data_IF_440767159717
#
_entry.id   IF_440767159717
#
_cell.length_a   1.000
_cell.length_b   1.000
_cell.length_c   1.000
_cell.angle_alpha   90.00
_cell.angle_beta   90.00
_cell.angle_gamma   90.00
#
_symmetry.space_group_name_H-M   'P 1'
#
loop_
_entity.id
_entity.type
_entity.pdbx_description
1 polymer ?
#
# COMPACT_ATOMS: atom_id res chain seq x y z
N UNK A 1 3.17 -41.19 39.55
CA UNK A 1 3.89 -42.04 38.25
C UNK A 1 2.84 -41.87 37.09
N UNK A 2 2.94 -41.15 36.13
CA UNK A 2 3.78 -41.01 35.76
C UNK A 2 3.66 -41.84 34.42
N UNK A 3 3.17 -40.74 33.26
CA UNK A 3 3.23 -40.53 31.96
C UNK A 3 3.37 -38.91 30.80
N UNK A 4 3.64 -38.99 29.75
CA UNK A 4 4.22 -37.94 29.10
C UNK A 4 5.34 -36.91 29.30
N UNK A 5 6.32 -37.62 29.73
CA UNK A 5 8.17 -36.97 29.26
C UNK A 5 8.42 -37.65 27.93
N UNK A 6 7.86 -36.85 26.85
CA UNK A 6 8.21 -36.65 25.26
C UNK A 6 9.34 -35.45 25.49
N UNK A 7 10.44 -35.98 25.29
CA UNK A 7 11.29 -34.93 24.96
C UNK A 7 11.38 -34.57 23.37
N UNK A 8 10.69 -33.64 23.22
CA UNK A 8 10.56 -32.93 22.07
C UNK A 8 11.16 -31.61 22.57
N UNK A 9 12.87 -31.50 21.77
CA UNK A 9 13.40 -30.20 21.58
C UNK A 9 12.67 -29.66 20.55
N UNK A 10 11.92 -28.86 20.48
CA UNK A 10 11.57 -28.02 19.89
C UNK A 10 12.39 -26.88 19.19
N UNK A 11 13.11 -26.74 18.82
CA UNK A 11 13.97 -26.10 18.30
C UNK A 11 13.06 -24.78 16.58
N UNK A 12 12.58 -23.84 17.35
CA UNK A 12 11.84 -23.06 17.05
C UNK A 12 12.18 -21.86 16.29
N UNK A 13 12.24 -21.59 14.77
CA UNK A 13 12.11 -20.28 14.43
C UNK A 13 10.98 -20.25 14.02
N UNK A 14 10.33 -19.22 14.81
CA UNK A 14 8.86 -18.44 14.71
C UNK A 14 9.08 -16.69 14.42
N UNK A 15 8.46 -16.99 13.47
CA UNK A 15 7.87 -15.25 13.34
C UNK A 15 6.58 -15.51 14.30
N UNK A 16 7.11 -13.57 15.35
CA UNK A 16 6.04 -13.79 16.35
C UNK A 16 4.41 -13.17 15.58
N UNK A 17 3.48 -14.36 15.34
CA UNK A 17 2.10 -14.17 15.68
C UNK A 17 1.54 -12.36 14.62
N UNK A 18 1.64 -12.19 13.63
CA UNK A 18 0.72 -12.31 12.49
C UNK A 18 1.00 -12.18 11.05
N UNK A 19 0.64 -13.21 10.47
CA UNK A 19 0.48 -13.23 8.78
C UNK A 19 1.58 -13.41 8.47
N UNK A 20 2.93 -14.17 8.44
CA UNK A 20 3.77 -14.25 8.01
C UNK A 20 4.44 -15.97 7.83
N UNK A 21 4.47 -16.84 7.05
CA UNK A 21 4.83 -18.09 7.58
C UNK A 21 6.29 -18.01 6.42
N UNK A 22 7.38 -18.25 7.26
CA UNK A 22 8.82 -18.11 6.67
C UNK A 22 8.78 -19.92 6.81
N UNK A 23 9.22 -20.65 6.11
CA UNK A 23 9.51 -22.09 6.29
C UNK A 23 11.23 -22.54 6.72
N UNK A 24 11.46 -23.15 7.72
CA UNK A 24 12.81 -23.20 7.68
C UNK A 24 13.32 -24.32 6.72
N UNK A 25 14.05 -24.07 6.05
CA UNK A 25 14.40 -24.90 4.66
C UNK A 25 14.96 -26.36 5.41
N UNK A 26 14.52 -27.36 5.24
CA UNK A 26 15.07 -28.76 5.73
C UNK A 26 16.13 -28.91 4.81
N UNK A 27 17.57 -29.09 5.38
CA UNK A 27 18.61 -29.64 3.42
C UNK A 27 18.08 -31.00 3.12
N UNK A 28 17.21 -31.19 2.24
CA UNK A 28 16.96 -32.80 1.66
C UNK A 28 16.21 -32.42 0.97
N UNK A 29 14.92 -32.03 0.43
CA UNK A 29 14.25 -32.15 -0.78
C UNK A 29 14.23 -30.86 -1.63
N UNK A 30 14.16 -31.19 -2.71
CA UNK A 30 14.37 -30.70 -4.46
C UNK A 30 13.83 -29.59 -4.59
N UNK A 31 14.92 -29.14 -5.31
CA UNK A 31 14.10 -27.30 -5.80
C UNK A 31 13.19 -27.20 -6.15
N UNK A 32 11.67 -26.62 -5.79
CA UNK A 32 10.57 -25.68 -5.69
C UNK A 32 10.65 -24.26 -5.64
N UNK A 33 10.71 -23.34 -6.63
CA UNK A 33 11.24 -21.75 -6.92
C UNK A 33 10.53 -21.50 -5.32
N UNK A 34 11.80 -21.61 -4.58
CA UNK A 34 11.84 -20.81 -3.51
C UNK A 34 11.27 -19.38 -3.44
N UNK A 35 9.92 -19.03 -3.05
CA UNK A 35 9.59 -17.66 -2.87
C UNK A 35 10.03 -17.13 -2.14
N UNK A 36 11.06 -16.08 -2.23
CA UNK A 36 11.64 -15.09 -0.91
C UNK A 36 10.22 -14.60 0.04
N UNK A 37 10.11 -15.10 1.02
CA UNK A 37 9.27 -14.36 1.79
C UNK A 37 8.67 -12.66 2.20
N UNK A 38 7.85 -12.34 1.48
CA UNK A 38 7.57 -10.90 1.19
C UNK A 38 6.42 -10.45 2.78
N UNK A 39 7.22 -9.51 3.35
CA UNK A 39 6.00 -8.68 4.28
C UNK A 39 5.34 -8.20 4.11
N UNK A 40 4.40 -7.23 4.90
CA UNK A 40 3.67 -6.42 4.02
C UNK A 40 4.20 -5.15 3.65
N UNK A 41 4.43 -4.17 2.86
CA UNK A 41 4.77 -3.39 2.12
C UNK A 41 4.27 -1.97 3.18
N UNK A 42 5.45 -1.32 3.01
CA UNK A 42 5.90 0.04 4.64
C UNK A 42 5.59 0.91 3.67
N UNK A 43 4.72 1.49 4.47
CA UNK A 43 4.42 3.21 4.22
C UNK A 43 5.09 4.19 5.00
N UNK A 44 5.67 4.91 4.39
CA UNK A 44 6.45 6.52 4.95
C UNK A 44 6.33 7.48 4.12
N UNK A 45 5.75 8.50 4.49
CA UNK A 45 6.30 10.06 4.13
C UNK A 45 7.56 10.60 4.21
N UNK A 46 8.02 11.59 3.44
CA UNK A 46 9.13 12.22 3.27
C UNK A 46 9.23 13.01 4.91
N UNK A 47 10.31 13.22 5.26
CA UNK A 47 10.84 13.48 7.00
C UNK A 47 10.67 13.03 7.70
N UNK A 48 9.41 11.87 7.87
CA UNK A 48 9.09 11.29 8.74
C UNK A 48 9.70 10.03 9.16
N UNK A 49 9.48 9.05 10.11
CA UNK A 49 10.32 7.82 10.67
C UNK A 49 10.04 6.56 9.90
N UNK A 50 10.25 5.99 9.11
CA UNK A 50 10.07 4.57 8.85
C UNK A 50 10.96 3.73 9.64
N UNK A 51 9.28 2.75 10.19
CA UNK A 51 9.68 1.51 10.76
C UNK A 51 9.68 0.17 10.11
N UNK A 52 10.53 -0.72 9.94
CA UNK A 52 10.29 -2.08 9.09
C UNK A 52 10.68 -3.19 10.45
N UNK A 53 9.85 -3.41 10.16
CA UNK A 53 9.55 -4.73 11.43
C UNK A 53 10.59 -6.28 10.85
N UNK A 54 11.42 -6.31 11.93
CA UNK A 54 11.44 -8.07 11.32
C UNK A 54 11.35 -8.96 12.76
N UNK A 55 10.26 -9.56 12.40
CA UNK A 55 9.52 -10.24 13.71
C UNK A 55 9.97 -11.45 13.89
N UNK A 56 11.38 -12.17 13.42
CA UNK A 56 11.90 -13.15 13.30
C UNK A 56 12.48 -13.34 15.33
N UNK A 57 11.93 -14.61 15.85
CA UNK A 57 12.60 -15.03 17.19
C UNK A 57 12.84 -16.30 16.62
N UNK A 58 14.45 -16.44 16.76
CA UNK A 58 15.15 -17.83 17.41
C UNK A 58 15.79 -18.05 18.72
N UNK A 59 16.05 -19.40 18.79
CA UNK A 59 16.14 -19.92 19.93
C UNK A 59 17.44 -20.60 19.37
N UNK A 60 19.11 -20.86 19.66
CA UNK A 60 19.84 -19.19 20.31
C UNK A 60 19.41 -18.33 19.74
N UNK A 61 19.95 -16.83 20.15
CA UNK A 61 19.08 -15.97 19.29
C UNK A 61 19.80 -15.53 18.12
N UNK A 62 19.11 -15.17 17.63
CA UNK A 62 19.54 -14.78 15.74
C UNK A 62 20.34 -13.61 15.58
N UNK A 63 21.41 -13.83 14.71
CA UNK A 63 22.40 -12.84 14.17
C UNK A 63 21.40 -12.14 13.05
N UNK A 64 21.31 -10.90 13.00
CA UNK A 64 20.45 -10.52 11.85
C UNK A 64 20.93 -9.06 11.71
N UNK A 65 21.29 -9.16 10.35
CA UNK A 65 22.01 -8.34 9.47
C UNK A 65 20.95 -7.59 8.14
N UNK A 66 20.86 -6.46 7.81
CA UNK A 66 19.73 -5.85 7.01
C UNK A 66 20.57 -5.37 5.80
N UNK A 67 19.79 -5.13 5.13
CA UNK A 67 20.19 -5.00 3.29
C UNK A 67 19.18 -4.50 2.39
N UNK A 68 19.48 -3.31 2.17
CA UNK A 68 18.73 -2.24 0.75
C UNK A 68 19.35 -2.51 -0.36
N UNK A 69 17.83 -3.21 -1.07
CA UNK A 69 18.04 -3.99 -2.87
C UNK A 69 19.12 -4.27 -2.99
N UNK A 70 19.37 -5.35 -2.01
CA UNK A 70 20.53 -6.76 -1.97
C UNK A 70 21.80 -6.11 -1.96
N UNK A 71 21.95 -5.03 -1.54
CA UNK A 71 23.62 -4.17 -0.46
C UNK A 71 23.19 -4.28 0.67
N UNK A 72 24.47 -4.55 1.57
CA UNK A 72 24.36 -4.75 3.53
C UNK A 72 23.83 -3.24 3.49
N UNK A 73 23.18 -2.80 4.14
CA UNK A 73 22.57 -1.43 5.07
C UNK A 73 23.66 -1.36 6.11
N UNK A 74 23.73 -0.56 5.77
CA UNK A 74 25.36 0.27 6.97
C UNK A 74 24.00 1.48 8.12
N UNK A 75 24.14 0.39 9.71
CA UNK A 75 23.58 1.58 10.23
C UNK A 75 24.18 2.94 10.79
N UNK A 76 23.84 4.12 11.28
CA UNK A 76 24.38 5.13 11.11
C UNK A 76 22.85 6.00 12.36
N UNK A 77 23.45 7.38 12.66
CA UNK A 77 22.58 8.13 13.38
C UNK A 77 21.29 8.13 12.87
N UNK A 78 21.14 8.18 12.19
CA UNK A 78 19.81 8.26 10.86
C UNK A 78 18.89 7.00 10.58
N UNK A 79 19.91 5.56 10.80
CA UNK A 79 19.80 4.36 10.73
C UNK A 79 19.48 3.84 11.68
N UNK A 80 18.97 2.96 12.70
CA UNK A 80 18.87 2.13 13.69
C UNK A 80 18.31 1.22 13.59
N UNK A 81 18.58 -0.07 14.45
CA UNK A 81 17.80 -1.27 14.19
C UNK A 81 18.47 -1.59 16.01
N UNK A 82 17.12 -1.68 16.57
CA UNK A 82 16.34 -1.97 17.78
C UNK A 82 15.29 -3.15 17.81
N UNK A 83 15.21 -3.51 18.97
CA UNK A 83 13.82 -4.04 19.50
C UNK A 83 13.14 -5.29 18.16
N UNK A 84 13.96 -5.27 17.03
CA UNK A 84 13.68 -6.26 15.98
C UNK A 84 12.56 -4.80 14.86
N UNK A 85 13.06 -3.87 14.88
CA UNK A 85 12.65 -3.06 14.30
C UNK A 85 13.88 -2.42 13.96
N UNK A 86 14.30 -2.17 12.38
CA UNK A 86 14.53 -0.67 11.74
C UNK A 86 14.10 0.58 11.26
N UNK A 87 14.66 0.97 12.19
CA UNK A 87 14.07 2.67 11.86
C UNK A 87 14.96 3.17 10.85
N UNK A 88 14.18 4.04 10.07
CA UNK A 88 14.47 5.32 9.46
C UNK A 88 14.13 6.92 9.75
N UNK A 89 14.73 7.74 10.28
CA UNK A 89 14.43 9.05 10.57
C UNK A 89 15.04 9.88 9.19
N UNK A 90 14.20 10.95 9.31
CA UNK A 90 14.49 12.03 8.23
C UNK A 90 14.05 11.27 6.91
N UNK A 91 13.37 10.26 6.38
CA UNK A 91 12.81 9.76 5.48
C UNK A 91 12.79 10.78 3.84
N UNK A 92 13.42 10.26 2.95
CA UNK A 92 13.80 10.83 1.75
C UNK A 92 13.32 10.10 0.74
N UNK A 93 13.14 10.02 -0.65
CA UNK A 93 12.77 9.55 -1.76
C UNK A 93 13.69 8.56 -2.07
N UNK A 94 14.91 8.61 -1.84
CA UNK A 94 15.92 7.89 -2.19
C UNK A 94 15.86 6.23 -1.24
N UNK A 95 15.55 6.67 -0.06
CA UNK A 95 15.30 5.62 1.08
C UNK A 95 14.27 4.36 0.54
N UNK A 96 13.34 4.96 -0.53
CA UNK A 96 12.22 4.00 -1.12
C UNK A 96 13.10 2.26 -1.56
N UNK A 97 12.57 1.46 -1.39
CA UNK A 97 13.19 0.40 -1.80
C UNK A 97 13.08 -1.08 -1.13
N UNK A 98 13.88 -2.05 -1.56
CA UNK A 98 13.50 -3.29 -1.01
C UNK A 98 14.59 -3.42 0.40
N UNK A 99 14.04 -3.43 1.64
CA UNK A 99 14.50 -3.95 2.84
C UNK A 99 14.15 -5.25 2.85
N UNK A 100 15.22 -6.15 2.96
CA UNK A 100 15.38 -7.62 3.87
C UNK A 100 16.02 -7.28 4.80
N UNK A 101 15.48 -7.91 6.19
CA UNK A 101 16.06 -8.75 6.81
C UNK A 101 16.23 -10.18 7.05
N UNK A 102 17.74 -10.54 7.27
CA UNK A 102 18.35 -11.64 7.07
C UNK A 102 18.74 -12.40 8.66
N UNK A 103 18.36 -12.96 9.00
CA UNK A 103 18.13 -14.04 10.18
C UNK A 103 19.06 -15.20 10.20
N UNK A 104 20.44 -15.62 10.83
CA UNK A 104 20.79 -16.57 10.73
C UNK A 104 20.88 -17.55 12.60
N UNK A 105 20.91 -18.66 12.65
CA UNK A 105 21.59 -19.04 13.64
C UNK A 105 21.88 -20.32 13.35
N UNK A 106 23.12 -20.74 14.27
CA UNK A 106 23.54 -21.87 14.34
C UNK A 106 23.30 -23.18 15.85
N UNK A 107 23.20 -24.00 15.37
CA UNK A 107 22.22 -24.74 16.72
C UNK A 107 22.46 -26.35 15.71
N UNK A 108 23.03 -27.84 16.81
CA UNK A 108 22.46 -28.97 16.62
C UNK A 108 21.41 -29.35 16.46
N UNK A 109 20.77 -30.14 15.06
CA UNK A 109 19.56 -30.33 14.58
C UNK A 109 19.33 -31.82 16.27
N UNK A 110 20.33 -32.79 16.54
CA UNK A 110 20.47 -33.78 17.21
C UNK A 110 21.40 -33.93 17.96
N UNK A 111 21.18 -34.61 18.76
CA UNK A 111 21.87 -34.68 20.12
C UNK A 111 23.23 -35.62 19.56
N UNK A 112 24.34 -34.91 20.08
CA UNK A 112 25.86 -35.35 19.51
C UNK A 112 26.11 -34.74 17.52
N UNK A 113 25.16 -34.55 17.28
CA UNK A 113 25.15 -33.84 15.82
C UNK A 113 26.19 -32.59 15.42
N UNK A 114 26.50 -32.25 13.99
CA UNK A 114 26.83 -31.11 13.71
C UNK A 114 26.13 -29.97 13.71
N UNK A 115 26.61 -29.00 14.43
CA UNK A 115 26.07 -27.95 14.19
C UNK A 115 25.74 -27.45 12.27
N UNK A 116 24.50 -26.62 12.68
CA UNK A 116 23.70 -26.61 11.18
C UNK A 116 23.04 -25.04 11.48
N UNK A 117 23.53 -24.49 10.17
CA UNK A 117 23.18 -23.08 10.16
C UNK A 117 21.96 -23.08 9.40
N UNK A 118 20.61 -22.27 10.24
CA UNK A 118 19.50 -21.44 9.56
C UNK A 118 19.41 -20.49 9.32
N UNK A 119 19.30 -20.14 8.04
CA UNK A 119 19.05 -18.41 7.69
C UNK A 119 17.23 -18.58 7.08
N UNK A 120 16.83 -17.25 7.34
CA UNK A 120 15.22 -16.78 7.24
C UNK A 120 15.46 -15.43 6.53
N UNK A 121 14.98 -14.91 5.34
CA UNK A 121 15.23 -13.31 4.95
C UNK A 121 13.53 -13.51 4.58
N UNK A 122 13.34 -12.00 5.35
CA UNK A 122 12.17 -11.35 4.90
C UNK A 122 12.59 -9.89 4.40
N UNK A 123 11.89 -10.10 3.23
CA UNK A 123 11.73 -8.77 2.49
C UNK A 123 10.39 -7.75 2.54
N UNK A 124 10.92 -6.63 2.72
CA UNK A 124 9.43 -5.99 2.52
C UNK A 124 9.98 -4.19 1.70
N UNK A 125 8.92 -3.48 1.32
CA UNK A 125 9.27 -3.15 0.37
C UNK A 125 8.70 -1.69 1.16
N UNK A 126 9.52 -0.44 1.54
CA UNK A 126 9.52 0.73 1.41
C UNK A 126 9.07 1.54 0.39
N UNK A 127 7.94 1.96 0.50
CA UNK A 127 6.97 2.37 -0.12
C UNK A 127 6.96 3.97 0.07
N UNK A 128 7.70 5.59 -0.44
CA UNK A 128 7.40 6.77 -0.31
C UNK A 128 6.08 7.30 -0.62
N UNK A 129 5.44 7.76 -0.02
CA UNK A 129 3.91 8.20 -0.51
C UNK A 129 3.46 9.45 0.17
N UNK A 130 3.52 10.52 -1.27
CA UNK A 130 3.01 11.70 -1.04
C UNK A 130 2.07 11.83 -0.48
N UNK A 131 1.75 12.48 0.90
CA UNK A 131 0.19 12.79 1.38
C UNK A 131 -0.45 13.78 1.02
N UNK A 132 -0.82 13.20 -0.34
CA UNK A 132 -1.68 13.64 -1.50
C UNK A 132 -2.44 12.48 -1.95
N UNK A 133 -2.10 11.26 -1.99
CA UNK A 133 -3.12 10.01 -2.53
C UNK A 133 -4.30 9.98 -1.59
N UNK A 134 -4.88 10.67 -0.48
CA UNK A 134 -5.83 10.76 -0.28
C UNK A 134 -7.00 11.34 0.17
N UNK A 135 -6.63 12.65 -0.45
CA UNK A 135 -6.78 13.96 -0.56
C UNK A 135 -7.12 13.51 -2.68
N UNK A 136 -7.13 12.70 -3.55
CA UNK A 136 -7.55 12.58 -4.95
C UNK A 136 -9.09 12.35 -4.80
N UNK A 137 -9.48 11.65 -3.84
CA UNK A 137 -10.81 11.21 -4.25
C UNK A 137 -11.41 12.68 -3.47
N UNK A 138 -10.89 13.18 -2.97
CA UNK A 138 -11.73 14.42 -2.54
C UNK A 138 -11.79 15.37 -3.59
N UNK A 139 -10.79 15.99 -4.36
CA UNK A 139 -10.47 16.40 -5.52
C UNK A 139 -11.37 16.23 -6.59
N UNK A 140 -11.33 14.91 -6.61
CA UNK A 140 -12.45 14.38 -7.88
C UNK A 140 -13.75 15.04 -7.31
N UNK A 141 -14.24 14.54 -5.85
CA UNK A 141 -15.51 15.20 -5.62
C UNK A 141 -15.61 16.28 -5.78
N UNK A 142 -15.32 17.20 -5.54
CA UNK A 142 -14.99 18.67 -5.60
C UNK A 142 -14.89 18.84 -7.18
N UNK A 143 -14.16 18.39 -8.19
CA UNK A 143 -14.42 18.41 -9.76
C UNK A 143 -15.50 18.34 -10.26
N UNK A 144 -16.43 17.11 -9.68
CA UNK A 144 -17.91 16.59 -9.93
C UNK A 144 -18.76 17.46 -9.93
N UNK A 145 -18.81 17.77 -8.43
CA UNK A 145 -19.52 19.10 -8.07
C UNK A 145 -19.48 20.09 -8.98
N UNK A 146 -18.76 20.75 -9.22
CA UNK A 146 -18.45 21.89 -10.06
C UNK A 146 -18.36 21.49 -11.49
N UNK A 147 -18.52 20.50 -12.10
CA UNK A 147 -19.05 20.39 -13.52
C UNK A 147 -20.75 20.25 -13.19
N UNK A 148 -21.15 19.87 -12.07
CA UNK A 148 -22.55 19.31 -12.06
C UNK A 148 -23.49 20.67 -12.08
N UNK A 149 -22.80 21.50 -10.75
CA UNK A 149 -23.05 22.94 -10.73
C UNK A 149 -22.74 23.94 -12.17
N UNK A 150 -21.77 23.88 -13.04
CA UNK A 150 -21.54 24.36 -14.52
C UNK A 150 -23.16 23.71 -15.54
N UNK A 151 -23.07 22.48 -15.66
CA UNK A 151 -24.34 22.05 -15.87
C UNK A 151 -24.99 22.44 -16.00
N UNK A 152 -25.65 22.01 -14.16
CA UNK A 152 -27.13 23.04 -14.09
C UNK A 152 -27.08 24.49 -14.68
N UNK A 153 -26.44 25.26 -14.03
CA UNK A 153 -26.10 26.54 -14.53
C UNK A 153 -26.53 26.99 -16.17
N UNK A 154 -25.86 25.83 -17.32
CA UNK A 154 -25.79 26.14 -18.07
C UNK A 154 -27.08 25.84 -18.71
N UNK A 155 -27.67 24.65 -18.33
CA UNK A 155 -29.09 24.35 -18.47
C UNK A 155 -29.90 24.86 -17.93
N UNK A 156 -29.81 25.77 -16.69
CA UNK A 156 -31.21 26.98 -16.29
C UNK A 156 -30.74 28.25 -17.35
N UNK A 157 -29.31 28.36 -17.89
CA UNK A 157 -29.59 29.50 -18.75
C UNK A 157 -29.98 29.18 -20.29
N UNK A 158 -29.57 27.77 -20.71
CA UNK A 158 -30.48 27.39 -22.19
C UNK A 158 -31.48 27.37 -22.09
N UNK A 159 -32.39 27.17 -20.75
CA UNK A 159 -33.94 26.80 -20.63
C UNK A 159 -34.56 28.50 -20.41
N UNK A 160 -33.78 29.37 -19.97
CA UNK A 160 -34.63 30.37 -19.96
C UNK A 160 -34.41 30.89 -21.59
N UNK A 161 -32.97 30.74 -22.35
CA UNK A 161 -32.75 31.41 -23.50
C UNK A 161 -33.59 30.50 -24.28
N UNK A 162 -34.10 29.63 -24.12
CA UNK A 162 -35.39 28.71 -25.24
C UNK A 162 -36.76 29.49 -24.87
N UNK A 163 -36.64 29.66 -23.51
CA UNK A 163 -38.15 30.28 -23.00
C UNK A 163 -38.59 31.65 -23.86
N UNK A 164 -37.25 32.70 -23.25
CA UNK A 164 -37.71 33.43 -24.26
C UNK A 164 -37.51 34.00 -25.92
N UNK A 165 -36.70 32.63 -26.56
CA UNK A 165 -37.00 32.25 -28.02
C UNK A 165 -38.47 32.19 -28.30
N UNK A 166 -39.17 30.82 -27.70
CA UNK A 166 -40.43 30.83 -28.02
C UNK A 166 -41.52 31.81 -27.63
N UNK A 167 -41.30 32.90 -26.71
CA UNK A 167 -42.15 33.77 -26.69
C UNK A 167 -41.93 34.41 -27.56
N UNK A 168 -40.86 35.15 -28.11
CA UNK A 168 -40.64 36.01 -29.33
C UNK A 168 -41.25 35.16 -30.34
N UNK A 169 -41.13 33.92 -30.81
CA UNK A 169 -41.67 33.22 -32.26
C UNK A 169 -43.05 33.34 -31.64
N UNK A 170 -43.76 33.25 -30.66
CA UNK A 170 -45.18 33.60 -30.63
C UNK A 170 -45.62 34.65 -30.99
N UNK A 171 -44.23 35.82 -30.41
CA UNK A 171 -45.34 37.19 -30.25
C UNK A 171 -45.35 37.45 -32.22
N UNK A 172 -44.16 37.12 -32.68
CA UNK A 172 -44.12 37.43 -34.46
C UNK A 172 -45.19 36.28 -34.88
N UNK A 173 -45.67 35.71 -34.71
CA UNK A 173 -47.16 34.87 -35.20
C UNK A 173 -48.07 35.43 -34.95
N UNK A 174 -48.23 36.26 -33.76
CA UNK A 174 -49.14 36.94 -33.34
C UNK A 174 -49.70 38.52 -34.23
N UNK A 175 -48.19 38.95 -34.74
CA UNK A 175 -48.00 39.97 -35.74
C UNK A 175 -48.75 39.73 -37.22
N UNK A 176 -48.10 38.42 -37.13
CA UNK A 176 -48.07 38.19 -38.89
C UNK A 176 -50.06 37.99 -39.28
N UNK A 177 -50.11 37.17 -37.79
CA UNK A 177 -51.79 36.82 -38.12
C UNK A 177 -52.83 37.86 -38.33
N UNK A 178 -52.12 39.15 -37.49
CA UNK A 178 -53.12 40.11 -37.50
C UNK A 178 -52.86 40.98 -39.07
N UNK A 179 -52.01 40.70 -39.39
CA UNK A 179 -51.81 41.27 -41.58
C UNK A 179 -52.83 40.40 -41.83
N UNK A 180 -53.30 39.33 -41.70
CA UNK A 180 -53.68 38.39 -42.99
C UNK A 180 -54.87 39.41 -42.64
N UNK A 181 -55.53 39.92 -43.60
CA UNK A 181 -56.91 40.21 -43.61
C UNK A 181 -57.90 39.46 -44.11
N UNK A 182 -58.92 39.25 -43.42
CA UNK A 182 -60.06 38.44 -43.13
C UNK A 182 -60.71 38.38 -45.19
N UNK A 183 -59.92 37.27 -45.65
CA UNK A 183 -59.96 37.00 -46.95
C UNK A 183 -61.21 36.12 -46.87
N UNK A 184 -62.02 35.61 -46.11
CA UNK A 184 -62.78 34.51 -46.27
C UNK A 184 -64.47 34.81 -45.70
N UNK A 185 -64.93 36.22 -46.02
CA UNK A 185 -66.32 36.08 -46.60
C UNK A 185 -66.35 36.28 -48.15
N UNK A 186 -67.27 35.33 -48.60
CA UNK A 186 -67.98 35.15 -49.43
C UNK A 186 -69.48 34.07 -49.15
#
# INVERSE_FOLDING_TARGET
>A
MGADDAPMFRSFLLVSRSEYCVTVKNCGTSERRQRQSFGPAVYASLSSTARIACPIIAYPEPNIIWFKDKFPLELSDRITFSDGILSIEDVKDEDAGVYRCEASNQFPVQIDGPEQSFVVKLDQELRIGDGYAWMLPLAIILIILLLLFLIIFTCQRCTKYKADQYNVADRERALHNDQVPLKNSV
#
